data_IF_115126749581
#
_entry.id   IF_115126749581
#
_cell.length_a   1.000
_cell.length_b   1.000
_cell.length_c   1.000
_cell.angle_alpha   90.00
_cell.angle_beta   90.00
_cell.angle_gamma   90.00
#
_symmetry.space_group_name_H-M   'P 1'
#
loop_
_entity.id
_entity.type
_entity.pdbx_description
1 polymer ?
#
# COMPACT_ATOMS: atom_id res chain seq x y z
N UNK A 1 -21.62 22.40 -6.73
CA UNK A 1 -21.94 23.43 -6.78
C UNK A 1 -23.56 23.55 -7.31
N UNK A 2 -23.44 24.79 -6.02
CA UNK A 2 -25.62 24.98 -5.88
C UNK A 2 -25.83 25.81 -7.08
N UNK A 3 -26.88 26.54 -7.22
CA UNK A 3 -27.64 27.83 -7.99
C UNK A 3 -28.39 28.41 -7.04
N UNK A 4 -28.30 29.70 -7.14
CA UNK A 4 -29.28 30.34 -6.78
C UNK A 4 -30.26 30.96 -7.55
N UNK A 5 -31.91 30.77 -7.09
CA UNK A 5 -32.95 31.38 -7.49
C UNK A 5 -33.19 32.39 -6.54
N UNK A 6 -33.94 33.46 -7.05
CA UNK A 6 -34.63 34.64 -6.52
C UNK A 6 -35.39 34.74 -5.74
N UNK A 7 -35.85 35.72 -4.78
CA UNK A 7 -36.72 36.09 -3.82
C UNK A 7 -37.98 36.90 -4.69
N UNK A 8 -39.23 36.80 -4.62
CA UNK A 8 -40.12 37.54 -4.98
C UNK A 8 -40.39 39.07 -3.64
N UNK A 9 -40.88 39.86 -4.85
CA UNK A 9 -41.32 41.13 -3.96
C UNK A 9 -42.87 41.19 -3.13
N UNK A 10 -42.51 41.59 -2.19
CA UNK A 10 -44.18 42.37 -1.32
C UNK A 10 -44.58 42.98 -1.23
N UNK A 11 -45.46 43.66 -0.78
CA UNK A 11 -45.84 45.44 -1.26
C UNK A 11 -45.90 45.54 0.17
N UNK A 12 -45.55 47.04 0.06
CA UNK A 12 -45.84 47.79 1.23
C UNK A 12 -47.19 48.10 1.92
N UNK A 13 -46.95 48.29 3.69
CA UNK A 13 -48.07 48.94 4.47
C UNK A 13 -48.06 50.36 4.50
N UNK A 14 -49.21 50.85 4.75
CA UNK A 14 -49.86 52.33 4.77
C UNK A 14 -49.30 52.86 5.81
N UNK A 15 -49.28 54.43 5.29
CA UNK A 15 -48.13 55.55 6.05
C UNK A 15 -48.60 55.97 7.64
N UNK A 16 -49.52 55.21 7.66
CA UNK A 16 -50.04 55.67 9.16
C UNK A 16 -49.60 54.61 10.34
N UNK A 17 -48.88 53.28 10.21
CA UNK A 17 -48.04 52.28 10.99
C UNK A 17 -47.10 53.15 11.38
N UNK A 18 -45.96 53.85 10.42
CA UNK A 18 -44.96 54.52 10.37
C UNK A 18 -44.69 55.08 11.54
N UNK A 19 -45.35 56.23 12.09
CA UNK A 19 -45.05 57.45 12.73
C UNK A 19 -45.08 56.75 14.66
N UNK A 20 -45.73 55.62 14.64
CA UNK A 20 -45.81 54.62 15.35
C UNK A 20 -44.63 53.72 16.20
N UNK A 21 -43.92 53.45 15.08
CA UNK A 21 -42.99 52.26 14.81
C UNK A 21 -41.50 53.07 15.54
N UNK A 22 -41.42 54.16 14.67
CA UNK A 22 -40.11 54.68 14.81
C UNK A 22 -39.66 54.97 16.33
N UNK A 23 -40.31 55.32 17.52
CA UNK A 23 -40.12 56.00 18.81
C UNK A 23 -39.83 54.57 19.27
N UNK A 24 -40.57 53.58 19.27
CA UNK A 24 -39.89 51.63 19.92
C UNK A 24 -38.79 51.67 19.49
N UNK A 25 -38.44 51.45 18.25
CA UNK A 25 -36.85 51.54 17.33
C UNK A 25 -35.84 52.05 17.74
N UNK A 26 -35.76 53.73 18.58
CA UNK A 26 -35.27 54.21 19.02
C UNK A 26 -34.99 53.43 20.49
N UNK A 27 -35.91 53.21 21.20
CA UNK A 27 -35.84 52.97 22.51
C UNK A 27 -35.21 51.02 22.94
N UNK A 28 -35.71 50.50 22.00
CA UNK A 28 -35.34 48.97 21.29
C UNK A 28 -33.29 49.54 21.46
N UNK A 29 -33.10 49.73 20.31
CA UNK A 29 -31.67 50.30 19.71
C UNK A 29 -31.25 50.54 21.20
N UNK A 30 -31.49 51.90 22.02
CA UNK A 30 -30.84 52.21 22.82
C UNK A 30 -30.48 51.56 23.84
N UNK A 31 -31.76 50.40 24.16
CA UNK A 31 -32.21 49.32 25.32
C UNK A 31 -31.36 48.13 24.80
N UNK A 32 -30.60 47.63 23.62
CA UNK A 32 -29.96 46.96 23.02
C UNK A 32 -28.29 47.10 23.22
N UNK A 33 -28.40 48.63 23.02
CA UNK A 33 -26.61 49.19 23.45
C UNK A 33 -26.03 49.73 24.50
N UNK A 34 -26.95 49.64 25.47
CA UNK A 34 -26.94 49.48 26.88
C UNK A 34 -26.53 48.37 27.36
N UNK A 35 -27.21 47.08 27.09
CA UNK A 35 -27.01 45.85 27.28
C UNK A 35 -25.95 45.63 26.62
N UNK A 36 -25.90 45.66 25.58
CA UNK A 36 -24.26 45.50 24.67
C UNK A 36 -23.12 45.63 25.38
N UNK A 37 -23.25 47.28 26.04
CA UNK A 37 -21.96 47.87 27.00
C UNK A 37 -21.95 47.10 28.01
N UNK A 38 -22.61 46.72 28.74
CA UNK A 38 -22.74 46.21 29.94
C UNK A 38 -22.61 44.74 30.13
N UNK A 39 -22.65 44.11 29.02
CA UNK A 39 -22.44 42.48 28.81
C UNK A 39 -21.22 42.46 28.03
N UNK A 40 -20.34 43.54 27.53
CA UNK A 40 -19.07 43.73 27.27
C UNK A 40 -18.00 44.25 28.67
N UNK A 41 -18.41 44.72 29.58
CA UNK A 41 -18.05 45.09 30.71
C UNK A 41 -17.57 43.67 31.92
N UNK A 42 -19.07 42.98 31.19
CA UNK A 42 -18.77 41.60 32.48
C UNK A 42 -18.26 40.51 31.99
N UNK A 43 -18.28 40.27 31.08
CA UNK A 43 -17.35 39.29 30.17
C UNK A 43 -15.33 39.81 30.49
N UNK A 44 -14.97 40.89 29.93
CA UNK A 44 -13.38 41.51 30.34
C UNK A 44 -13.32 41.20 31.62
N UNK A 45 -14.40 41.28 32.29
CA UNK A 45 -13.43 40.72 33.71
C UNK A 45 -13.09 39.34 34.45
N UNK A 46 -13.78 38.72 33.80
CA UNK A 46 -13.95 36.87 34.56
C UNK A 46 -12.83 36.16 33.14
N UNK A 47 -11.96 36.78 32.64
CA UNK A 47 -10.53 36.21 31.92
C UNK A 47 -9.89 36.61 33.00
N UNK A 48 -9.33 36.24 34.30
CA UNK A 48 -8.17 36.04 34.57
C UNK A 48 -7.46 35.16 33.80
N UNK A 49 -6.90 36.21 32.54
CA UNK A 49 -5.37 35.71 32.05
C UNK A 49 -4.48 36.05 32.64
N UNK A 50 -3.69 34.98 33.62
CA UNK A 50 -2.53 35.52 34.70
C UNK A 50 -1.66 36.08 33.35
N UNK A 51 -1.28 37.43 33.36
CA UNK A 51 -1.06 37.92 32.99
C UNK A 51 1.04 37.11 33.13
N UNK A 52 1.55 36.02 32.40
CA UNK A 52 2.83 35.44 32.53
C UNK A 52 3.82 36.50 32.77
N UNK A 53 4.21 36.90 33.76
CA UNK A 53 5.13 37.91 33.82
C UNK A 53 6.65 37.16 32.75
N UNK A 54 7.37 38.54 31.89
CA UNK A 54 8.10 37.85 31.19
C UNK A 54 9.28 37.83 32.12
N UNK A 55 9.70 35.83 31.57
CA UNK A 55 10.43 35.13 32.55
C UNK A 55 11.80 35.78 32.66
N UNK A 56 12.25 36.38 34.19
CA UNK A 56 13.36 36.63 34.66
C UNK A 56 14.29 36.02 33.97
N UNK A 57 15.32 36.24 33.57
CA UNK A 57 17.06 35.75 33.04
C UNK A 57 17.32 34.47 33.47
N UNK A 58 16.77 34.64 34.93
CA UNK A 58 17.62 33.25 35.60
C UNK A 58 16.33 32.07 35.81
N UNK A 59 14.73 32.86 35.13
CA UNK A 59 13.71 31.88 34.86
C UNK A 59 14.00 31.24 33.60
N UNK A 60 14.58 31.72 33.05
CA UNK A 60 15.01 31.22 31.46
C UNK A 60 16.27 30.35 31.57
N UNK A 61 17.31 30.48 32.22
CA UNK A 61 18.06 29.74 32.87
C UNK A 61 18.00 28.03 32.83
N UNK A 62 16.88 27.99 34.15
CA UNK A 62 16.00 26.56 34.74
C UNK A 62 15.32 26.54 33.50
N UNK A 63 14.53 26.92 32.74
CA UNK A 63 13.25 26.37 31.80
C UNK A 63 13.48 25.88 30.40
N UNK A 64 14.86 26.75 30.04
CA UNK A 64 15.27 26.15 28.34
C UNK A 64 16.44 25.31 28.44
N UNK A 65 16.17 24.14 27.61
CA UNK A 65 17.09 22.94 28.09
C UNK A 65 18.46 23.14 26.94
N UNK A 66 19.49 23.13 27.24
CA UNK A 66 20.46 23.67 26.43
C UNK A 66 21.83 22.53 26.21
N UNK A 67 20.95 21.20 26.40
CA UNK A 67 21.38 20.13 25.90
C UNK A 67 21.18 19.98 24.47
N UNK A 68 22.63 18.79 24.46
CA UNK A 68 22.99 18.86 22.29
C UNK A 68 21.81 18.39 21.63
N UNK A 69 20.77 17.32 22.37
CA UNK A 69 19.44 17.00 21.65
C UNK A 69 18.60 18.08 21.69
N UNK A 70 18.57 19.04 22.92
CA UNK A 70 17.35 19.57 22.81
C UNK A 70 17.87 20.87 21.72
N UNK A 71 19.14 21.22 21.16
CA UNK A 71 19.21 22.32 20.60
C UNK A 71 19.20 21.67 19.26
N UNK A 72 19.38 20.78 19.46
CA UNK A 72 19.41 20.02 17.83
C UNK A 72 17.77 19.68 17.61
N UNK A 73 16.79 19.21 18.46
CA UNK A 73 14.95 19.56 17.69
C UNK A 73 14.94 20.83 17.70
N UNK A 74 15.40 21.90 18.58
CA UNK A 74 14.62 23.03 18.53
C UNK A 74 15.40 23.39 17.11
N UNK A 75 16.49 23.62 16.86
CA UNK A 75 17.23 23.86 15.66
C UNK A 75 16.15 23.23 14.37
N UNK A 76 15.76 21.86 14.60
CA UNK A 76 15.27 21.48 13.27
C UNK A 76 13.83 21.79 13.43
N UNK A 77 12.90 22.06 14.52
CA UNK A 77 11.89 22.57 14.18
C UNK A 77 11.88 23.85 13.68
N UNK A 78 12.95 24.90 14.32
CA UNK A 78 12.70 26.24 13.79
C UNK A 78 13.49 26.45 12.33
N UNK A 79 13.78 25.58 11.87
CA UNK A 79 14.43 25.56 10.49
C UNK A 79 13.40 25.54 9.16
N UNK A 80 12.29 24.72 9.97
CA UNK A 80 10.92 23.91 9.05
C UNK A 80 9.84 24.56 8.84
N UNK A 81 9.49 25.58 9.99
CA UNK A 81 8.66 26.96 10.63
C UNK A 81 8.82 27.87 9.97
N UNK A 82 7.95 28.19 9.20
CA UNK A 82 7.57 29.92 8.65
C UNK A 82 6.85 30.06 9.71
N UNK A 83 7.82 31.32 10.46
CA UNK A 83 7.12 32.39 11.70
C UNK A 83 6.25 33.41 10.78
N UNK A 84 6.33 33.78 9.35
CA UNK A 84 5.47 34.66 8.69
C UNK A 84 3.96 34.27 8.24
N UNK A 85 3.96 33.05 8.71
CA UNK A 85 2.18 32.52 8.97
C UNK A 85 1.82 32.72 9.73
N UNK A 86 0.45 32.90 9.77
CA UNK A 86 -0.50 33.06 11.29
C UNK A 86 -0.83 31.59 11.35
N UNK A 87 -0.35 30.78 12.66
CA UNK A 87 -0.86 29.84 13.06
C UNK A 87 -2.13 29.33 13.24
N UNK A 88 -3.01 30.68 13.26
CA UNK A 88 -4.21 30.60 13.90
C UNK A 88 -4.99 30.41 12.75
N UNK A 89 -4.83 30.81 11.57
CA UNK A 89 -5.30 30.63 10.21
C UNK A 89 -4.70 29.43 9.41
N UNK A 90 -3.67 29.24 9.45
CA UNK A 90 -2.61 28.13 8.58
C UNK A 90 -1.50 27.24 9.39
N UNK A 91 -2.03 26.68 10.48
CA UNK A 91 -1.37 25.34 11.50
C UNK A 91 -0.03 25.04 10.27
N UNK A 92 -0.54 24.80 9.48
CA UNK A 92 0.60 23.62 8.53
C UNK A 92 1.14 24.39 7.42
N UNK A 93 1.15 25.69 6.83
CA UNK A 93 1.85 26.77 6.63
C UNK A 93 2.66 27.48 7.68
N UNK A 94 2.27 27.70 9.14
CA UNK A 94 3.13 27.34 9.85
C UNK A 94 4.49 26.92 10.54
N UNK A 95 3.81 25.65 10.37
CA UNK A 95 4.35 24.44 11.20
C UNK A 95 5.71 23.97 10.25
N UNK A 96 5.17 24.10 8.95
CA UNK A 96 5.49 23.26 7.88
C UNK A 96 6.31 23.82 6.54
N UNK A 97 5.90 25.34 6.70
CA UNK A 97 5.94 26.25 5.73
C UNK A 97 7.35 26.28 4.74
N UNK A 98 8.63 25.78 5.12
CA UNK A 98 9.76 25.91 5.54
C UNK A 98 10.61 24.74 4.79
N UNK A 99 10.00 23.36 4.96
CA UNK A 99 10.20 22.43 5.10
C UNK A 99 10.97 21.75 3.86
N UNK A 100 10.25 22.27 2.39
CA UNK A 100 10.95 21.62 1.20
C UNK A 100 11.94 22.84 0.85
N UNK A 101 12.56 23.56 1.42
CA UNK A 101 13.45 25.03 1.24
C UNK A 101 14.94 24.10 2.06
N UNK A 102 14.78 23.08 2.95
CA UNK A 102 15.53 22.53 4.02
C UNK A 102 15.94 21.09 3.18
N UNK A 103 15.37 20.26 2.86
CA UNK A 103 14.93 19.07 2.66
C UNK A 103 14.69 18.33 1.21
N UNK A 104 15.20 18.64 0.37
CA UNK A 104 15.38 18.28 -1.15
C UNK A 104 16.40 17.70 -1.20
N UNK A 105 16.02 15.94 -1.74
CA UNK A 105 16.87 15.29 -2.26
C UNK A 105 17.44 15.09 -3.52
N UNK A 106 16.13 15.05 -4.26
CA UNK A 106 15.80 14.63 -5.57
C UNK A 106 14.90 14.86 -6.37
N UNK A 107 14.38 16.03 -6.14
CA UNK A 107 12.81 16.37 -7.23
C UNK A 107 11.88 15.81 -7.05
N UNK A 108 11.61 14.90 -5.90
CA UNK A 108 10.68 14.78 -5.63
C UNK A 108 9.35 15.33 -5.02
N UNK A 109 8.18 14.36 -5.93
CA UNK A 109 7.08 15.15 -6.11
C UNK A 109 6.36 15.42 -5.09
N UNK A 110 6.32 15.01 -3.70
CA UNK A 110 6.09 15.08 -2.42
C UNK A 110 6.85 14.79 -1.58
N UNK A 111 7.14 15.96 -0.24
CA UNK A 111 8.47 15.28 0.61
C UNK A 111 7.87 15.41 2.22
N UNK A 112 7.96 15.02 3.25
CA UNK A 112 7.33 14.67 4.45
C UNK A 112 8.79 13.99 5.04
N UNK A 113 8.45 14.51 6.29
CA UNK A 113 9.67 14.07 7.55
C UNK A 113 9.64 11.60 7.32
N UNK A 114 8.55 11.73 6.84
CA UNK A 114 8.08 9.99 6.54
C UNK A 114 8.76 9.81 5.79
N UNK A 115 9.00 10.37 4.51
CA UNK A 115 9.89 10.27 3.42
C UNK A 115 11.15 10.42 3.53
N UNK A 116 11.69 11.35 4.19
CA UNK A 116 13.15 11.21 4.81
C UNK A 116 13.96 10.30 5.28
N UNK A 117 12.90 10.22 6.52
CA UNK A 117 13.38 9.16 6.87
C UNK A 117 13.56 7.84 6.76
N UNK A 118 12.73 7.50 5.58
CA UNK A 118 12.86 5.94 5.11
C UNK A 118 13.83 6.29 3.59
N UNK A 119 14.38 7.21 2.98
CA UNK A 119 15.93 7.72 2.67
C UNK A 119 16.74 7.12 3.32
N UNK A 120 17.09 7.69 4.55
CA UNK A 120 18.34 7.56 5.66
C UNK A 120 18.04 5.78 5.96
N UNK A 121 17.01 5.40 6.53
CA UNK A 121 16.82 4.01 6.54
C UNK A 121 17.23 2.91 4.85
N UNK A 122 16.68 3.61 4.35
CA UNK A 122 17.24 2.76 2.77
C UNK A 122 18.69 3.10 2.22
N UNK A 123 19.87 4.45 3.02
CA UNK A 123 20.56 4.54 2.85
C UNK A 123 21.75 3.46 4.03
N UNK A 124 21.61 3.13 5.31
CA UNK A 124 21.96 2.23 5.63
C UNK A 124 21.40 0.93 5.39
N UNK A 125 20.29 0.66 4.57
CA UNK A 125 20.13 -0.53 4.21
C UNK A 125 21.04 -1.55 3.05
N UNK A 126 21.46 0.29 2.00
CA UNK A 126 22.21 -0.40 1.13
C UNK A 126 23.56 -0.34 1.66
N UNK A 127 24.56 -0.05 2.26
CA UNK A 127 25.39 0.29 2.82
C UNK A 127 25.38 -1.63 3.30
N UNK A 128 24.58 -1.75 3.85
CA UNK A 128 24.82 -3.56 4.27
C UNK A 128 24.55 -4.38 2.91
N UNK A 129 23.64 -4.15 2.17
CA UNK A 129 23.72 -5.21 0.52
C UNK A 129 25.11 -5.06 -0.13
N UNK A 130 25.26 -3.90 -0.34
CA UNK A 130 26.73 -3.63 -1.28
C UNK A 130 27.79 -4.03 -0.65
N UNK A 131 28.00 -4.63 1.01
CA UNK A 131 29.40 -5.11 1.15
C UNK A 131 29.00 -6.78 0.58
N UNK A 132 30.38 -6.60 -0.08
CA UNK A 132 30.39 -8.75 -0.20
C UNK A 132 30.32 -9.24 1.47
N UNK A 133 29.77 -10.21 0.56
CA UNK A 133 29.28 -11.59 1.39
C UNK A 133 30.22 -12.14 2.15
N UNK A 134 30.87 -12.49 3.62
CA UNK A 134 32.50 -12.98 4.20
C UNK A 134 31.99 -13.65 4.64
N UNK A 135 32.90 -14.68 4.73
CA UNK A 135 32.84 -16.57 5.12
C UNK A 135 32.63 -16.42 6.40
N UNK A 136 32.55 -15.26 7.16
CA UNK A 136 31.85 -15.13 8.71
C UNK A 136 30.54 -14.48 8.69
N UNK A 137 30.03 -14.28 7.65
CA UNK A 137 28.38 -14.39 7.76
C UNK A 137 27.68 -15.48 7.74
N UNK A 138 26.95 -15.53 8.65
CA UNK A 138 25.42 -16.63 9.28
C UNK A 138 24.91 -17.02 7.62
N UNK A 139 23.98 -18.22 6.88
CA UNK A 139 24.12 -18.58 5.77
C UNK A 139 22.69 -17.36 5.40
N UNK A 140 21.75 -16.59 6.32
CA UNK A 140 20.83 -15.61 6.28
C UNK A 140 21.30 -14.38 6.17
N UNK A 141 22.48 -14.12 6.79
CA UNK A 141 22.59 -12.65 6.34
C UNK A 141 23.73 -12.76 4.93
N UNK A 142 24.12 -13.70 4.52
CA UNK A 142 24.80 -13.57 3.40
C UNK A 142 23.99 -13.92 2.19
N UNK A 143 22.73 -14.54 2.02
CA UNK A 143 21.75 -14.47 1.19
C UNK A 143 20.99 -13.29 0.47
N UNK A 144 20.66 -12.05 1.40
CA UNK A 144 20.73 -11.02 0.91
C UNK A 144 21.90 -10.10 0.44
N UNK A 145 22.84 -10.00 0.59
CA UNK A 145 23.96 -9.64 -0.37
C UNK A 145 24.23 -10.12 -1.21
N UNK A 146 24.29 -11.62 -1.45
CA UNK A 146 24.34 -12.38 -2.66
C UNK A 146 23.24 -11.95 -3.71
N UNK A 147 22.10 -11.85 -3.02
CA UNK A 147 21.07 -11.67 -3.74
C UNK A 147 20.87 -9.98 -4.81
N UNK A 148 21.42 -9.17 -3.99
CA UNK A 148 21.58 -8.06 -4.42
C UNK A 148 22.70 -7.84 -5.42
N UNK A 149 24.01 -8.25 -5.12
CA UNK A 149 25.00 -8.03 -6.24
C UNK A 149 24.91 -8.79 -7.61
N UNK A 150 23.87 -10.19 -7.28
CA UNK A 150 23.34 -10.87 -8.71
C UNK A 150 22.24 -10.35 -9.36
N UNK A 151 21.57 -9.28 -8.92
CA UNK A 151 20.68 -8.72 -9.02
C UNK A 151 21.13 -7.55 -9.84
N UNK A 152 22.48 -7.07 -9.22
CA UNK A 152 22.96 -5.45 -9.71
C UNK A 152 23.70 -5.99 -11.11
N UNK A 153 24.00 -7.07 -11.19
CA UNK A 153 24.85 -7.62 -12.26
C UNK A 153 24.35 -7.69 -13.90
N UNK A 154 24.59 -6.86 -14.79
CA UNK A 154 23.77 -7.44 -15.95
C UNK A 154 24.15 -8.17 -17.16
N UNK A 155 25.46 -8.31 -17.47
CA UNK A 155 25.70 -9.84 -18.54
C UNK A 155 25.43 -10.70 -18.14
N UNK A 156 25.49 -11.64 -17.09
CA UNK A 156 24.85 -12.81 -16.38
C UNK A 156 23.44 -12.88 -16.69
N UNK A 157 22.47 -12.06 -16.63
CA UNK A 157 20.90 -12.09 -16.08
C UNK A 157 20.31 -12.70 -17.54
N UNK A 158 20.32 -11.50 -18.83
CA UNK A 158 19.66 -12.10 -19.78
C UNK A 158 19.14 -13.24 -20.46
N UNK A 159 20.68 -14.19 -20.36
CA UNK A 159 20.18 -15.38 -21.01
C UNK A 159 20.00 -16.36 -19.93
N UNK A 160 20.79 -16.23 -18.72
CA UNK A 160 20.05 -16.99 -17.52
C UNK A 160 18.64 -17.09 -17.23
N UNK A 161 17.88 -15.86 -17.10
CA UNK A 161 16.90 -15.29 -16.58
C UNK A 161 16.17 -15.72 -17.74
N UNK A 162 16.07 -15.82 -19.30
CA UNK A 162 15.27 -16.43 -20.26
C UNK A 162 15.33 -18.03 -19.97
N UNK A 163 16.23 -18.30 -20.02
CA UNK A 163 16.49 -19.77 -19.68
C UNK A 163 15.09 -20.10 -18.34
N UNK A 164 15.88 -19.87 -17.34
CA UNK A 164 14.93 -19.78 -15.88
C UNK A 164 13.50 -19.35 -16.27
N UNK A 165 13.04 -18.53 -16.70
CA UNK A 165 11.52 -18.33 -16.94
C UNK A 165 10.93 -19.34 -17.79
N UNK A 166 11.78 -19.65 -18.90
CA UNK A 166 11.42 -21.04 -19.96
C UNK A 166 11.30 -22.10 -19.22
N UNK A 167 11.78 -22.85 -18.39
CA UNK A 167 12.07 -23.98 -17.10
C UNK A 167 11.12 -23.52 -16.21
N UNK A 168 10.31 -22.73 -16.30
CA UNK A 168 9.43 -22.04 -15.15
C UNK A 168 8.40 -22.37 -15.89
N UNK A 169 7.75 -22.14 -16.83
CA UNK A 169 7.03 -22.07 -17.98
C UNK A 169 6.73 -23.68 -18.11
N UNK A 170 7.81 -24.26 -18.18
CA UNK A 170 7.84 -25.46 -18.88
C UNK A 170 6.68 -26.60 -17.55
N UNK A 171 7.64 -26.15 -16.49
CA UNK A 171 6.91 -26.63 -15.32
C UNK A 171 4.85 -26.82 -14.93
N UNK A 172 4.51 -25.67 -15.66
CA UNK A 172 3.35 -25.49 -15.83
C UNK A 172 2.67 -26.00 -17.19
N UNK A 173 3.43 -26.62 -17.60
CA UNK A 173 2.54 -27.44 -19.09
C UNK A 173 2.99 -26.23 -20.26
N UNK A 174 4.02 -25.28 -20.17
CA UNK A 174 4.15 -24.07 -21.08
C UNK A 174 3.11 -23.26 -21.24
N UNK A 175 4.05 -22.23 -22.04
CA UNK A 175 2.87 -21.07 -22.25
C UNK A 175 2.21 -21.37 -24.10
N UNK A 176 1.43 -20.79 -24.22
CA UNK A 176 0.44 -21.71 -25.61
C UNK A 176 0.67 -20.27 -26.79
N UNK A 177 1.33 -19.48 -26.46
CA UNK A 177 1.65 -18.10 -27.30
C UNK A 177 3.02 -18.81 -27.86
N UNK A 178 4.37 -19.42 -27.08
CA UNK A 178 5.43 -19.35 -27.35
C UNK A 178 5.59 -21.22 -28.10
N UNK A 179 4.15 -21.94 -27.57
CA UNK A 179 4.38 -23.06 -28.67
C UNK A 179 3.32 -23.22 -29.47
N UNK A 180 3.27 -23.14 -30.41
CA UNK A 180 1.82 -23.67 -31.94
C UNK A 180 1.35 -25.26 -31.57
N UNK A 181 2.49 -25.84 -31.17
CA UNK A 181 2.13 -27.54 -30.56
C UNK A 181 1.56 -27.85 -29.62
N UNK A 182 1.14 -26.38 -28.19
CA UNK A 182 1.20 -26.44 -27.19
C UNK A 182 -0.33 -27.87 -27.00
N UNK A 183 -0.44 -28.61 -26.11
CA UNK A 183 -0.91 -29.40 -25.82
C UNK A 183 -1.68 -29.17 -24.12
N UNK A 184 -3.32 -29.26 -24.29
CA UNK A 184 -4.08 -28.90 -23.28
C UNK A 184 -3.80 -29.45 -22.30
N UNK A 185 -3.46 -29.35 -20.84
CA UNK A 185 -3.14 -29.85 -19.49
C UNK A 185 -4.40 -30.55 -19.09
N UNK A 186 -4.19 -32.30 -18.79
CA UNK A 186 -5.25 -33.15 -18.64
C UNK A 186 -6.10 -33.05 -17.08
N UNK A 187 -5.50 -32.53 -16.30
CA UNK A 187 -6.12 -31.88 -14.86
C UNK A 187 -7.50 -31.01 -14.88
N UNK A 188 -7.92 -30.62 -13.76
CA UNK A 188 -8.84 -29.73 -14.17
C UNK A 188 -7.84 -28.74 -13.99
N UNK A 189 -9.46 -27.53 -14.46
CA UNK A 189 -8.54 -25.72 -14.27
C UNK A 189 -8.24 -25.43 -12.74
N UNK A 190 -8.93 -25.68 -12.24
CA UNK A 190 -8.78 -25.29 -10.47
C UNK A 190 -7.18 -26.14 -10.19
N UNK A 191 -7.36 -27.45 -10.59
CA UNK A 191 -6.29 -28.44 -9.67
C UNK A 191 -4.96 -27.66 -10.86
N UNK A 192 -4.83 -27.32 -11.71
CA UNK A 192 -3.88 -26.40 -12.66
C UNK A 192 -3.36 -24.84 -11.87
N UNK A 193 -4.42 -24.15 -11.49
CA UNK A 193 -4.41 -22.95 -10.69
C UNK A 193 -3.67 -23.07 -9.43
N UNK A 194 -3.97 -24.37 -8.22
CA UNK A 194 -3.60 -24.57 -7.53
C UNK A 194 -1.85 -24.78 -7.67
N UNK A 195 -1.72 -25.67 -8.78
CA UNK A 195 -0.05 -26.21 -8.83
C UNK A 195 0.80 -25.15 -9.26
N UNK A 196 0.57 -24.00 -9.79
CA UNK A 196 1.03 -22.95 -9.82
C UNK A 196 1.32 -21.98 -8.60
N UNK A 197 -0.13 -22.24 -7.78
CA UNK A 197 0.41 -21.62 -6.74
C UNK A 197 1.40 -22.04 -5.73
N UNK A 198 0.95 -23.75 -5.87
CA UNK A 198 2.06 -24.58 -4.28
C UNK A 198 3.33 -24.23 -5.16
N UNK A 199 3.94 -24.46 -6.17
CA UNK A 199 4.89 -24.63 -6.97
C UNK A 199 5.53 -22.85 -7.35
N UNK A 200 4.81 -21.79 -7.06
CA UNK A 200 5.71 -20.41 -7.60
C UNK A 200 5.30 -19.30 -6.29
N UNK A 201 4.40 -19.78 -5.39
CA UNK A 201 3.34 -18.64 -4.61
C UNK A 201 2.71 -17.55 -5.94
N UNK A 202 2.33 -18.14 -6.81
CA UNK A 202 1.51 -16.92 -7.82
C UNK A 202 0.06 -17.06 -8.05
N UNK A 203 -0.45 -16.83 -7.35
CA UNK A 203 -2.05 -16.02 -7.37
C UNK A 203 -2.53 -15.86 -9.11
N UNK A 204 -2.66 -16.34 -10.08
CA UNK A 204 -3.09 -15.58 -11.15
C UNK A 204 -4.62 -15.27 -11.06
N UNK A 205 -5.52 -16.28 -10.27
CA UNK A 205 -7.11 -16.30 -10.53
C UNK A 205 -7.22 -16.06 -9.30
N UNK A 206 -6.77 -16.97 -8.46
CA UNK A 206 -7.21 -17.34 -7.11
C UNK A 206 -5.94 -16.45 -5.98
N UNK A 207 -5.72 -15.67 -4.71
CA UNK A 207 -4.89 -15.55 -4.13
C UNK A 207 -5.23 -16.55 -2.94
N UNK A 208 -4.05 -17.01 -2.61
CA UNK A 208 -4.12 -18.10 -1.38
C UNK A 208 -3.16 -17.37 -0.78
N UNK A 209 -3.57 -17.37 0.75
CA UNK A 209 -3.20 -16.80 2.07
C UNK A 209 -3.41 -17.57 3.23
N UNK A 210 -2.27 -17.12 4.28
CA UNK A 210 -2.98 -17.66 5.53
C UNK A 210 -3.22 -16.41 6.43
N UNK A 211 -4.15 -16.71 7.23
CA UNK A 211 -4.59 -15.55 7.83
C UNK A 211 -5.65 -16.04 9.23
N UNK A 212 -5.42 -14.96 9.71
CA UNK A 212 -6.56 -14.84 11.29
C UNK A 212 -7.67 -15.42 10.84
N UNK A 213 -8.31 -16.47 11.35
CA UNK A 213 -9.60 -16.70 11.24
C UNK A 213 -10.50 -15.68 11.98
N UNK A 214 -11.34 -15.03 11.29
CA UNK A 214 -12.06 -13.47 11.42
C UNK A 214 -13.24 -13.79 12.67
N UNK A 215 -13.25 -14.81 12.74
CA UNK A 215 -14.64 -15.61 13.87
C UNK A 215 -14.14 -16.15 15.47
N UNK A 216 -12.76 -16.31 15.36
CA UNK A 216 -11.46 -17.06 16.18
C UNK A 216 -10.40 -16.38 15.83
N UNK A 217 -9.56 -15.45 16.42
CA UNK A 217 -8.91 -14.81 16.52
C UNK A 217 -7.61 -15.29 17.08
N UNK A 218 -7.77 -16.65 17.88
CA UNK A 218 -6.66 -18.11 17.73
C UNK A 218 -6.70 -18.64 17.20
N UNK A 219 -7.06 -18.77 15.74
CA UNK A 219 -6.95 -20.10 14.88
C UNK A 219 -6.61 -18.94 13.65
N UNK A 220 -6.05 -19.64 12.94
CA UNK A 220 -4.93 -19.39 11.73
C UNK A 220 -5.24 -20.50 10.35
N UNK A 221 -6.45 -19.42 9.61
CA UNK A 221 -7.22 -20.64 8.52
C UNK A 221 -6.60 -20.10 6.73
N UNK A 222 -6.51 -20.77 6.00
CA UNK A 222 -6.50 -20.77 4.45
C UNK A 222 -7.63 -19.66 4.39
N UNK A 223 -7.16 -18.59 3.63
CA UNK A 223 -7.84 -17.64 3.15
C UNK A 223 -7.64 -17.36 1.59
N UNK A 224 -8.89 -17.84 0.62
CA UNK A 224 -8.88 -17.61 -0.57
C UNK A 224 -9.90 -16.48 -1.19
N UNK A 225 -9.36 -15.50 -1.79
CA UNK A 225 -9.47 -14.02 -2.10
C UNK A 225 -9.00 -14.06 -3.75
N UNK A 226 -9.95 -13.02 -4.20
CA UNK A 226 -9.77 -12.44 -5.73
C UNK A 226 -7.95 -11.89 -5.59
N UNK A 227 -7.53 -12.12 -6.94
CA UNK A 227 -5.97 -11.83 -7.41
C UNK A 227 -6.21 -10.48 -7.64
N UNK A 228 -5.47 -9.41 -6.99
CA UNK A 228 -5.64 -7.91 -7.06
C UNK A 228 -4.65 -7.75 -8.20
N UNK A 229 -5.72 -7.13 -9.29
CA UNK A 229 -4.72 -6.87 -11.13
C UNK A 229 -3.77 -5.84 -11.00
N UNK A 230 -3.36 -5.13 -10.33
CA UNK A 230 -2.58 -4.05 -10.11
C UNK A 230 -1.11 -3.98 -10.48
N UNK A 231 -0.95 -5.15 -11.46
CA UNK A 231 0.14 -5.15 -11.59
C UNK A 231 0.70 -5.50 -13.08
N UNK A 232 -0.29 -6.18 -13.94
CA UNK A 232 -0.12 -6.79 -15.12
C UNK A 232 -1.29 -5.79 -16.68
N UNK A 233 -0.52 -5.54 -17.12
CA UNK A 233 -0.70 -4.38 -17.91
C UNK A 233 0.04 -5.15 -19.44
N UNK A 234 -1.13 -4.79 -20.79
CA UNK A 234 -0.99 -5.18 -22.20
C UNK A 234 0.76 -4.90 -22.40
N UNK A 235 1.25 -3.90 -22.55
CA UNK A 235 2.50 -3.33 -22.89
C UNK A 235 3.48 -4.74 -21.86
N UNK A 236 3.37 -4.65 -20.87
CA UNK A 236 4.50 -5.71 -19.65
C UNK A 236 4.00 -7.05 -21.05
N UNK A 237 3.03 -7.31 -21.05
CA UNK A 237 2.46 -8.85 -21.43
C UNK A 237 3.45 -8.80 -22.73
N UNK A 238 3.43 -7.57 -23.68
CA UNK A 238 3.94 -7.58 -25.41
C UNK A 238 5.58 -7.73 -25.04
N UNK A 239 6.01 -7.05 -24.03
CA UNK A 239 7.47 -6.94 -23.87
C UNK A 239 8.03 -8.47 -23.27
N UNK A 240 7.13 -8.75 -22.29
CA UNK A 240 7.73 -10.19 -21.63
C UNK A 240 7.58 -11.73 -22.70
N UNK A 241 6.51 -11.53 -23.61
CA UNK A 241 6.47 -12.09 -25.21
C UNK A 241 7.59 -12.17 -26.06
N UNK A 242 7.49 -11.27 -26.62
CA UNK A 242 9.14 -10.74 -27.25
C UNK A 242 10.50 -11.31 -26.67
N UNK A 243 10.76 -11.00 -25.39
CA UNK A 243 12.17 -11.02 -24.33
C UNK A 243 12.18 -12.66 -24.93
N UNK A 244 11.04 -13.65 -24.49
CA UNK A 244 11.28 -15.21 -24.37
C UNK A 244 11.27 -15.69 -26.22
N UNK A 245 11.06 -14.53 -27.13
CA UNK A 245 11.19 -15.02 -28.19
C UNK A 245 9.77 -15.25 -28.93
N UNK A 246 8.84 -14.55 -28.87
CA UNK A 246 8.04 -14.69 -29.90
C UNK A 246 8.12 -13.79 -31.09
N UNK A 247 7.51 -13.69 -32.22
CA UNK A 247 7.73 -12.88 -33.06
C UNK A 247 6.87 -11.91 -33.11
N UNK A 248 7.03 -11.01 -33.14
CA UNK A 248 6.25 -9.79 -32.84
C UNK A 248 4.82 -9.43 -34.17
N UNK A 249 3.85 -9.32 -33.42
CA UNK A 249 2.52 -9.23 -34.64
C UNK A 249 1.95 -10.79 -34.29
N UNK A 250 2.50 -11.85 -33.62
CA UNK A 250 2.42 -13.08 -34.33
C UNK A 250 1.13 -13.51 -32.86
N UNK A 251 0.86 -13.11 -31.96
CA UNK A 251 0.34 -12.78 -30.60
C UNK A 251 -1.01 -12.32 -30.69
N UNK A 252 -0.82 -11.31 -31.18
CA UNK A 252 -1.83 -10.17 -30.70
C UNK A 252 -3.59 -11.20 -30.10
N UNK A 253 -3.90 -12.06 -30.80
CA UNK A 253 -4.97 -12.82 -29.93
C UNK A 253 -5.43 -13.16 -28.72
N UNK A 254 -3.69 -13.44 -28.42
CA UNK A 254 -3.06 -14.10 -27.03
C UNK A 254 -3.64 -12.87 -26.12
N UNK A 255 -2.54 -11.56 -26.92
CA UNK A 255 -3.02 -10.48 -26.09
C UNK A 255 -4.48 -10.16 -25.72
N UNK A 256 -4.85 -10.07 -26.66
CA UNK A 256 -6.62 -9.87 -26.70
C UNK A 256 -7.20 -10.71 -25.94
N UNK A 257 -6.76 -12.32 -25.88
CA UNK A 257 -7.51 -13.17 -24.58
C UNK A 257 -6.67 -12.80 -23.06
N UNK A 258 -5.81 -12.35 -23.32
CA UNK A 258 -5.02 -11.66 -21.36
C UNK A 258 -5.79 -10.85 -21.22
N UNK A 259 -6.02 -9.50 -21.98
CA UNK A 259 -6.54 -7.93 -22.07
C UNK A 259 -8.30 -8.65 -21.26
N UNK A 260 -9.04 -9.41 -22.08
CA UNK A 260 -10.50 -10.26 -21.77
C UNK A 260 -10.72 -10.57 -20.56
N UNK A 261 -9.73 -11.94 -20.23
CA UNK A 261 -9.55 -12.19 -18.96
C UNK A 261 -9.26 -11.78 -17.36
N UNK A 262 -8.26 -10.92 -18.27
CA UNK A 262 -8.00 -9.62 -16.83
C UNK A 262 -9.42 -8.73 -16.86
N UNK A 263 -9.34 -8.64 -17.63
CA UNK A 263 -10.82 -7.31 -17.53
C UNK A 263 -11.77 -7.88 -16.69
N UNK A 264 -12.46 -9.16 -17.53
CA UNK A 264 -13.36 -9.84 -16.64
C UNK A 264 -13.49 -10.38 -14.98
N UNK A 265 -11.88 -10.80 -14.94
CA UNK A 265 -11.86 -10.90 -13.38
C UNK A 265 -11.87 -9.69 -12.44
N UNK A 266 -11.37 -8.68 -12.94
CA UNK A 266 -11.33 -7.12 -12.20
C UNK A 266 -12.96 -6.73 -11.93
N UNK A 267 -13.55 -7.09 -13.34
CA UNK A 267 -14.57 -6.69 -13.21
C UNK A 267 -15.67 -7.49 -12.37
N UNK A 268 -15.66 -9.29 -12.18
CA UNK A 268 -15.97 -9.56 -11.29
C UNK A 268 -15.77 -9.49 -9.90
N UNK A 269 -14.54 -9.06 -9.43
CA UNK A 269 -14.26 -8.49 -8.23
C UNK A 269 -14.97 -7.50 -7.58
N UNK A 270 -14.83 -6.43 -9.06
CA UNK A 270 -15.58 -5.28 -8.68
C UNK A 270 -17.22 -5.37 -8.20
N UNK A 271 -17.90 -5.74 -9.05
CA UNK A 271 -19.66 -5.68 -9.16
C UNK A 271 -20.10 -7.26 -8.44
N UNK A 272 -19.03 -7.65 -7.82
CA UNK A 272 -19.26 -9.10 -6.27
C UNK A 272 -19.30 -8.09 -5.12
N UNK A 273 -20.68 -8.64 -4.39
CA UNK A 273 -20.64 -8.19 -2.99
C UNK A 273 -19.55 -9.07 -1.92
N UNK A 274 -19.09 -8.28 -1.28
CA UNK A 274 -17.76 -8.82 -0.04
C UNK A 274 -18.75 -9.92 0.79
N UNK A 275 -19.09 -10.55 0.34
CA UNK A 275 -20.11 -11.60 1.44
C UNK A 275 -18.65 -12.43 1.76
N UNK A 276 -18.00 -12.73 2.35
CA UNK A 276 -16.85 -13.61 3.30
C UNK A 276 -17.69 -15.03 3.43
N UNK A 277 -17.39 -16.47 3.27
CA UNK A 277 -17.85 -17.20 3.27
C UNK A 277 -16.68 -18.37 4.19
N UNK A 278 -16.50 -18.14 5.68
CA UNK A 278 -16.15 -18.88 6.69
C UNK A 278 -16.76 -20.66 6.97
N UNK A 279 -15.33 -21.44 7.09
CA UNK A 279 -16.39 -23.06 7.91
C UNK A 279 -15.43 -24.12 7.45
N UNK A 280 -15.99 -25.40 7.74
CA UNK A 280 -15.44 -26.68 7.82
C UNK A 280 -15.56 -26.94 6.19
N UNK A 281 -14.31 -27.02 5.17
CA UNK A 281 -14.36 -27.24 3.72
C UNK A 281 -15.35 -28.05 3.04
N UNK A 282 -16.14 -29.01 3.58
CA UNK A 282 -16.88 -29.50 3.41
C UNK A 282 -18.49 -29.18 2.97
N UNK A 283 -18.48 -27.56 3.80
CA UNK A 283 -19.64 -27.03 4.15
C UNK A 283 -19.48 -26.18 3.04
N UNK A 284 -17.99 -25.21 3.29
CA UNK A 284 -17.74 -24.29 1.87
C UNK A 284 -17.79 -24.65 0.65
N UNK A 285 -17.64 -25.70 0.42
CA UNK A 285 -17.84 -26.31 -1.04
C UNK A 285 -19.59 -26.46 -1.17
N UNK A 286 -20.35 -26.65 -0.73
CA UNK A 286 -21.49 -27.14 -0.49
C UNK A 286 -22.12 -25.34 -1.33
N UNK A 287 -21.60 -24.37 -1.12
CA UNK A 287 -21.83 -23.04 -1.82
C UNK A 287 -21.78 -22.46 -2.99
N UNK A 288 -19.89 -23.05 -3.48
CA UNK A 288 -19.23 -23.35 -4.64
C UNK A 288 -19.29 -24.25 -5.97
N UNK A 289 -20.71 -24.08 -6.54
CA UNK A 289 -21.11 -25.53 -6.83
C UNK A 289 -19.95 -25.91 -8.26
N UNK A 290 -19.29 -24.90 -8.61
CA UNK A 290 -19.00 -24.43 -9.88
C UNK A 290 -17.17 -24.22 -9.54
N UNK A 291 -16.47 -24.49 -8.17
CA UNK A 291 -15.69 -24.38 -8.09
C UNK A 291 -15.18 -25.66 -7.05
N UNK A 292 -14.27 -26.38 -7.55
CA UNK A 292 -13.70 -27.48 -6.76
C UNK A 292 -12.57 -26.99 -5.69
N UNK A 293 -12.94 -26.51 -4.62
CA UNK A 293 -12.23 -25.49 -3.22
C UNK A 293 -12.01 -27.08 -2.54
N UNK A 294 -12.86 -27.88 -2.68
CA UNK A 294 -11.68 -29.27 -2.05
C UNK A 294 -10.60 -29.81 -2.76
N UNK A 295 -10.20 -29.97 -4.19
CA UNK A 295 -9.59 -30.04 -5.05
C UNK A 295 -8.80 -29.43 -5.11
N UNK A 296 -8.74 -27.68 -5.13
CA UNK A 296 -7.74 -27.17 -5.33
C UNK A 296 -7.12 -26.54 -3.84
N UNK A 297 -7.62 -26.52 -2.41
CA UNK A 297 -7.11 -26.78 -1.38
C UNK A 297 -6.63 -27.91 -0.73
N UNK A 298 -6.58 -29.28 -1.41
CA UNK A 298 -5.80 -29.88 -1.22
C UNK A 298 -4.43 -30.12 -2.27
N UNK A 299 -4.95 -29.53 -3.17
CA UNK A 299 -3.30 -29.55 -4.43
C UNK A 299 -2.59 -28.44 -3.44
N UNK A 300 -2.84 -27.00 -3.11
CA UNK A 300 -2.23 -26.28 -2.61
C UNK A 300 -1.28 -26.90 -1.31
N UNK A 301 -1.94 -27.73 -0.78
CA UNK A 301 -1.28 -27.77 0.61
C UNK A 301 -0.75 -29.47 0.26
N UNK A 302 -0.32 -29.89 -0.66
CA UNK A 302 -0.06 -31.08 -1.10
C UNK A 302 1.51 -31.30 -0.54
N UNK A 303 2.24 -32.04 -0.03
CA UNK A 303 3.05 -32.33 1.38
C UNK A 303 3.30 -31.31 2.01
N UNK A 304 2.38 -30.55 2.39
CA UNK A 304 2.60 -29.77 3.71
C UNK A 304 1.98 -29.56 4.69
N UNK A 305 0.41 -30.41 4.37
CA UNK A 305 -0.33 -30.94 5.56
C UNK A 305 -1.53 -31.53 5.34
N UNK A 306 -1.50 -32.82 5.63
CA UNK A 306 -2.87 -33.44 5.06
C UNK A 306 -4.42 -32.65 5.50
N UNK A 307 -5.29 -32.71 4.18
CA UNK A 307 -6.46 -31.32 4.70
C UNK A 307 -7.64 -32.36 4.86
N UNK A 308 -8.20 -32.21 5.73
CA UNK A 308 -9.70 -33.01 6.89
C UNK A 308 -10.70 -32.04 5.70
N UNK A 309 -11.58 -33.25 5.78
CA UNK A 309 -13.09 -32.42 5.46
C UNK A 309 -13.46 -31.27 6.30
N UNK A 310 -13.22 -31.06 7.73
CA UNK A 310 -13.23 -30.30 8.83
C UNK A 310 -12.12 -29.05 8.49
N UNK A 311 -11.26 -29.26 8.10
CA UNK A 311 -10.44 -28.08 8.12
C UNK A 311 -11.28 -26.52 7.52
N UNK A 312 -10.95 -25.44 8.66
CA UNK A 312 -11.49 -24.56 7.95
C UNK A 312 -10.78 -24.03 7.13
N UNK A 313 -11.69 -23.32 6.30
CA UNK A 313 -11.60 -22.10 5.02
C UNK A 313 -12.44 -20.84 4.96
N UNK A 314 -11.59 -19.92 4.67
CA UNK A 314 -12.50 -19.03 4.23
C UNK A 314 -12.24 -18.29 3.26
N UNK A 315 -13.44 -17.99 2.75
CA UNK A 315 -13.50 -17.41 1.18
C UNK A 315 -14.26 -15.95 1.14
N UNK A 316 -13.20 -15.04 0.65
CA UNK A 316 -14.02 -13.94 0.58
C UNK A 316 -14.43 -13.59 -0.51
N UNK A 317 -15.31 -12.86 -1.17
CA UNK A 317 -16.14 -12.45 -1.96
C UNK A 317 -17.03 -13.79 -2.99
N UNK A 318 -18.00 -13.99 -2.33
CA UNK A 318 -18.59 -15.17 -2.86
C UNK A 318 -18.82 -14.79 -4.27
N UNK A 319 -19.66 -13.89 -4.29
CA UNK A 319 -19.97 -13.24 -6.38
C UNK A 319 -18.75 -13.73 -7.19
N UNK A 320 -17.53 -13.36 -6.86
CA UNK A 320 -16.20 -13.71 -7.44
C UNK A 320 -15.94 -14.99 -7.83
N UNK A 321 -15.68 -15.75 -7.10
CA UNK A 321 -15.74 -17.66 -6.49
C UNK A 321 -16.71 -18.03 -7.90
N UNK A 322 -17.88 -17.77 -7.58
CA UNK A 322 -19.51 -18.25 -8.12
C UNK A 322 -18.95 -17.90 -9.68
N UNK A 323 -18.32 -17.05 -10.26
CA UNK A 323 -18.24 -16.76 -11.59
C UNK A 323 -17.32 -17.01 -12.09
N UNK A 324 -16.39 -17.52 -11.24
CA UNK A 324 -15.06 -17.96 -12.14
C UNK A 324 -15.25 -18.97 -13.39
N UNK A 325 -16.08 -19.79 -13.18
CA UNK A 325 -16.08 -20.96 -14.67
C UNK A 325 -17.00 -19.66 -15.75
N UNK A 326 -16.86 -18.90 -15.65
CA UNK A 326 -17.44 -18.18 -16.72
C UNK A 326 -16.65 -16.67 -17.27
N UNK A 327 -15.57 -16.79 -16.72
CA UNK A 327 -14.41 -15.60 -16.63
C UNK A 327 -13.39 -16.57 -18.28
N UNK A 328 -13.00 -17.93 -17.20
CA UNK A 328 -12.29 -18.73 -18.52
C UNK A 328 -12.93 -19.24 -19.52
N UNK A 329 -12.64 -18.86 -20.66
CA UNK A 329 -13.51 -19.51 -22.05
C UNK A 329 -12.84 -20.68 -23.09
N UNK A 330 -11.82 -21.07 -22.06
CA UNK A 330 -10.87 -22.42 -22.63
C UNK A 330 -10.03 -22.23 -21.80
N UNK A 331 -9.32 -23.98 -21.62
CA UNK A 331 -8.29 -24.38 -21.22
C UNK A 331 -6.96 -23.26 -21.54
N UNK A 332 -7.05 -23.36 -22.61
CA UNK A 332 -5.73 -22.75 -23.89
C UNK A 332 -6.19 -21.15 -23.05
N UNK A 333 -7.23 -20.65 -23.03
CA UNK A 333 -6.76 -19.22 -22.82
C UNK A 333 -6.74 -18.76 -20.90
N UNK A 334 -7.17 -20.37 -20.19
CA UNK A 334 -6.41 -20.16 -19.04
C UNK A 334 -4.87 -20.18 -19.12
N UNK A 335 -4.27 -21.09 -19.72
CA UNK A 335 -2.67 -21.53 -19.70
C UNK A 335 -2.17 -20.40 -19.89
N UNK A 336 -2.87 -19.68 -21.10
CA UNK A 336 -2.01 -18.33 -21.27
C UNK A 336 -2.33 -17.16 -20.69
N UNK A 337 -3.35 -16.92 -19.77
CA UNK A 337 -3.28 -16.05 -19.08
C UNK A 337 -2.47 -16.40 -17.50
N UNK A 338 -2.63 -17.47 -17.39
CA UNK A 338 -1.99 -18.33 -15.84
C UNK A 338 -0.15 -17.89 -16.51
N UNK A 339 0.28 -18.91 -17.51
CA UNK A 339 1.52 -18.59 -17.95
C UNK A 339 2.20 -17.23 -18.18
N UNK A 340 1.46 -16.48 -18.53
CA UNK A 340 1.83 -14.89 -18.82
C UNK A 340 1.69 -14.12 -17.40
N UNK A 341 1.02 -14.10 -16.49
CA UNK A 341 0.92 -14.09 -15.11
C UNK A 341 2.64 -14.47 -14.11
N UNK A 342 2.31 -15.98 -14.35
CA UNK A 342 4.07 -16.42 -14.04
C UNK A 342 5.14 -15.63 -14.68
N UNK A 343 5.13 -15.39 -16.02
CA UNK A 343 6.49 -15.01 -16.73
C UNK A 343 6.86 -13.47 -16.39
N UNK A 344 4.99 -12.38 -16.41
CA UNK A 344 5.74 -11.45 -15.78
C UNK A 344 6.17 -11.34 -14.16
N UNK A 345 5.33 -12.10 -13.57
CA UNK A 345 5.84 -12.15 -11.82
C UNK A 345 7.31 -11.94 -11.90
N UNK A 346 8.12 -12.97 -12.70
CA UNK A 346 9.49 -13.47 -12.74
C UNK A 346 10.35 -12.99 -13.64
N UNK A 347 9.72 -11.83 -14.20
CA UNK A 347 10.56 -11.21 -14.85
C UNK A 347 11.59 -10.13 -14.25
N UNK A 348 12.94 -10.32 -14.82
CA UNK A 348 13.87 -9.29 -13.98
C UNK A 348 14.06 -8.43 -14.45
N UNK A 349 13.12 -7.56 -15.22
CA UNK A 349 13.35 -6.31 -15.40
C UNK A 349 12.07 -5.44 -14.96
N UNK A 350 12.04 -4.47 -14.65
CA UNK A 350 11.03 -3.50 -14.11
C UNK A 350 10.17 -3.11 -15.34
N UNK A 351 8.98 -3.03 -15.66
CA UNK A 351 7.85 -2.48 -15.97
C UNK A 351 8.12 -1.30 -16.65
N UNK A 352 8.00 -0.54 -18.24
CA UNK A 352 9.14 0.45 -18.55
C UNK A 352 7.81 1.72 -17.95
N UNK A 353 6.80 1.67 -17.58
CA UNK A 353 5.60 2.67 -17.71
C UNK A 353 5.05 3.17 -16.08
N UNK A 354 5.54 2.14 -14.91
CA UNK A 354 5.35 2.88 -13.74
C UNK A 354 6.43 3.93 -13.14
N UNK A 355 7.39 3.97 -13.62
CA UNK A 355 8.65 5.10 -13.38
C UNK A 355 9.37 5.27 -14.18
N UNK A 356 8.75 7.14 -14.80
CA UNK A 356 9.74 7.44 -15.64
C UNK A 356 10.45 8.07 -14.80
N UNK A 357 11.28 8.14 -14.21
CA UNK A 357 12.29 8.71 -13.36
C UNK A 357 14.08 7.84 -12.91
N UNK A 358 14.70 8.46 -14.23
CA UNK A 358 16.01 7.94 -13.73
C UNK A 358 16.55 7.16 -14.27
N UNK A 359 17.16 5.94 -15.13
CA UNK A 359 17.72 4.81 -15.78
C UNK A 359 18.71 4.36 -14.99
N UNK A 360 19.28 4.86 -14.14
CA UNK A 360 20.28 4.38 -13.08
C UNK A 360 19.68 3.92 -11.11
N UNK A 361 18.70 5.09 -11.33
CA UNK A 361 17.94 4.98 -9.79
C UNK A 361 16.86 3.87 -9.61
N UNK A 362 16.68 3.11 -10.86
CA UNK A 362 15.48 2.10 -11.14
C UNK A 362 16.34 0.73 -11.09
N UNK A 363 16.84 0.43 -11.29
CA UNK A 363 17.86 -1.02 -11.04
C UNK A 363 17.95 -1.14 -9.40
N UNK A 364 18.83 0.26 -8.54
CA UNK A 364 19.08 -0.04 -7.35
C UNK A 364 17.79 -0.05 -6.36
N UNK A 365 16.54 0.64 -6.97
CA UNK A 365 15.96 0.93 -6.48
C UNK A 365 14.72 -1.12 -6.65
N UNK A 366 14.50 -1.50 -8.07
CA UNK A 366 14.39 -2.70 -8.33
C UNK A 366 15.08 -4.05 -7.25
N UNK A 367 16.16 -3.88 -6.99
CA UNK A 367 17.09 -5.22 -6.49
C UNK A 367 17.08 -4.49 -4.82
N UNK A 368 17.01 -3.28 -4.60
CA UNK A 368 16.74 -3.37 -3.16
C UNK A 368 15.12 -3.41 -2.72
N UNK A 369 14.28 -3.00 -3.49
CA UNK A 369 12.70 -3.99 -3.07
C UNK A 369 12.82 -5.12 -3.22
N UNK A 370 13.54 -5.94 -4.01
CA UNK A 370 13.19 -7.70 -4.16
C UNK A 370 14.20 -8.21 -3.10
N UNK A 371 15.29 -7.18 -2.65
CA UNK A 371 16.15 -7.89 -1.37
C UNK A 371 15.22 -7.47 0.02
N UNK A 372 14.60 -6.34 0.34
CA UNK A 372 13.84 -6.01 1.43
C UNK A 372 12.96 -6.82 1.57
N UNK A 373 11.88 -7.28 0.18
CA UNK A 373 10.90 -7.78 0.58
C UNK A 373 11.09 -9.53 0.63
N UNK A 374 12.40 -10.33 -0.04
CA UNK A 374 12.27 -11.61 0.35
C UNK A 374 13.39 -11.91 2.23
N UNK A 375 14.17 -10.97 2.16
CA UNK A 375 15.45 -11.30 2.68
C UNK A 375 14.56 -10.18 4.27
N UNK A 376 13.55 -9.52 4.57
CA UNK A 376 12.61 -8.56 5.42
C UNK A 376 13.60 -8.92 6.98
N UNK A 377 13.20 -10.05 7.32
CA UNK A 377 13.89 -10.85 8.69
C UNK A 377 15.46 -10.72 9.01
N UNK A 378 16.01 -11.15 8.12
CA UNK A 378 17.79 -10.88 8.02
C UNK A 378 18.16 -9.86 7.79
N UNK A 379 17.48 -8.71 6.95
CA UNK A 379 17.93 -7.61 6.57
C UNK A 379 17.76 -6.83 8.35
N UNK A 380 16.63 -6.81 8.86
CA UNK A 380 16.23 -5.96 9.94
C UNK A 380 16.78 -6.88 11.19
N UNK A 381 17.26 -7.76 11.10
CA UNK A 381 18.20 -7.92 12.33
C UNK A 381 20.27 -7.43 11.68
N UNK A 382 20.60 -7.54 10.88
CA UNK A 382 21.92 -6.65 10.25
C UNK A 382 21.39 -5.02 10.42
N UNK A 383 20.25 -4.76 9.86
CA UNK A 383 20.08 -3.44 10.36
C UNK A 383 20.16 -2.99 11.67
N UNK A 384 19.30 -3.73 12.88
CA UNK A 384 19.33 -3.25 14.32
C UNK A 384 20.81 -3.57 14.30
N UNK A 385 21.87 -4.85 14.39
CA UNK A 385 23.24 -5.24 14.74
C UNK A 385 24.05 -3.67 14.41
N UNK A 386 23.48 -2.92 13.07
CA UNK A 386 24.85 -2.14 12.11
C UNK A 386 24.76 -0.53 12.68
N UNK A 387 23.39 -0.58 12.70
CA UNK A 387 22.85 0.79 13.13
C UNK A 387 22.49 1.56 14.39
N UNK A 388 23.93 1.17 15.25
CA UNK A 388 23.61 1.39 16.99
C UNK A 388 21.95 1.36 17.46
N UNK A 389 21.03 0.43 17.19
CA UNK A 389 19.63 0.76 17.40
C UNK A 389 20.13 0.73 19.22
N UNK A 390 19.44 1.66 19.69
CA UNK A 390 19.59 1.97 21.41
C UNK A 390 18.64 0.80 22.08
N UNK A 391 18.45 0.19 22.59
CA UNK A 391 17.96 -1.19 22.96
C UNK A 391 16.98 -0.24 24.24
N UNK A 392 17.90 0.59 25.13
CA UNK A 392 17.54 1.12 26.03
C UNK A 392 15.97 1.72 25.75
N UNK A 393 15.80 2.15 24.49
CA UNK A 393 14.83 2.82 23.68
C UNK A 393 13.24 2.07 24.01
N UNK A 394 13.47 0.47 24.19
CA UNK A 394 12.36 -0.16 24.14
C UNK A 394 11.67 0.04 25.22
N UNK A 395 11.84 0.21 26.65
CA UNK A 395 11.08 0.29 27.93
C UNK A 395 10.78 1.43 28.02
N UNK A 396 11.47 2.54 26.92
CA UNK A 396 10.48 4.28 27.44
C UNK A 396 9.71 4.33 26.20
N UNK A 397 9.39 3.18 24.79
CA UNK A 397 8.26 3.03 23.91
C UNK A 397 7.69 2.81 24.39
N UNK A 398 7.83 1.20 25.25
CA UNK A 398 6.30 0.60 26.01
C UNK A 398 5.53 1.28 27.05
N UNK A 399 6.14 2.28 27.74
CA UNK A 399 5.45 3.28 28.82
C UNK A 399 5.07 3.80 28.05
N UNK A 400 5.51 4.70 26.86
CA UNK A 400 4.72 5.56 26.46
C UNK A 400 3.40 4.93 25.51
N UNK A 401 3.62 3.72 25.37
CA UNK A 401 2.10 3.06 24.70
C UNK A 401 1.07 2.65 25.96
N UNK A 402 2.06 2.26 26.56
CA UNK A 402 1.04 1.96 28.03
C UNK A 402 -0.30 3.60 28.53
N UNK A 403 0.71 4.91 28.46
CA UNK A 403 0.02 5.73 28.80
C UNK A 403 -1.33 6.51 27.65
N UNK A 404 -1.05 5.86 26.26
CA UNK A 404 -1.84 5.92 25.37
C UNK A 404 -3.01 5.20 25.07
N UNK A 405 -2.75 3.88 26.31
CA UNK A 405 -3.77 3.16 26.25
C UNK A 405 -4.70 3.21 27.34
#
# INVERSE_FOLDING_TARGET
>A
MAECQPKRKSRMPSKSCITLLIPVFIVCVVVAMLWGRQSTETFVADSKFETIDKPTTADFQNRVCTNQDCVSAAALIAQNMDQKADPCNDTVAFACGNYGLHHDPLNAMEMCPMIDLSYRVRREVLRILTKPASSSDKPWHALPKWYYQKCMNKPEKDATAKKALLTFLEEIGGWPLLDPQWTEFTTSWEEYIATVMQKFYVGAVVLTSIGVNPTNTSEVVLQLKPQPFDFFSPSYFNSTALFLGAEDGSFNRDLDTFSHVSTNLQTSQHNSDDEEVAGPLYLVQQQFPNFDIEKYVRTVLDGIVEVSPNTTVVVNNKGYFANLHKIVSSKRDLANYVASVVAMRFRSEPYGDMVEIQKGSERDSFCFFGATQLFKMPLTQMFLQNSNFDVEVRPKVKEMVANIK
#
